data_IF_514610218806
#
_entry.id   IF_514610218806
#
_cell.length_a   1.000
_cell.length_b   1.000
_cell.length_c   1.000
_cell.angle_alpha   90.00
_cell.angle_beta   90.00
_cell.angle_gamma   90.00
#
_symmetry.space_group_name_H-M   'P 1'
#
loop_
_entity.id
_entity.type
_entity.pdbx_description
1 polymer ?
#
# COMPACT_ATOMS: atom_id res chain seq x y z
N UNK A 1 15.02 58.76 61.63
CA UNK A 1 15.67 58.94 60.02
C UNK A 1 15.48 57.60 59.78
N UNK A 2 14.81 56.70 59.10
CA UNK A 2 14.76 55.39 59.15
C UNK A 2 14.82 55.20 57.16
N UNK A 3 15.60 55.28 56.46
CA UNK A 3 15.81 54.48 55.22
C UNK A 3 15.20 53.55 54.75
N UNK A 4 13.98 53.32 54.42
CA UNK A 4 13.48 52.25 53.50
C UNK A 4 14.22 51.56 52.28
N UNK A 5 15.10 50.44 52.18
CA UNK A 5 15.84 50.35 50.93
C UNK A 5 15.05 49.42 50.49
N UNK A 6 14.54 49.62 49.27
CA UNK A 6 13.32 48.92 48.36
C UNK A 6 14.64 48.08 47.08
N UNK A 7 14.37 46.53 47.62
CA UNK A 7 15.34 45.50 46.91
C UNK A 7 14.26 45.60 45.63
N UNK A 8 14.23 45.58 44.44
CA UNK A 8 13.59 45.38 43.30
C UNK A 8 14.39 44.08 42.77
N UNK A 9 13.43 42.74 42.88
CA UNK A 9 14.01 41.85 42.10
C UNK A 9 13.88 41.89 41.04
N UNK A 10 14.66 41.48 40.02
CA UNK A 10 14.72 41.95 38.45
C UNK A 10 14.29 40.34 38.09
N UNK A 11 13.15 40.07 37.43
CA UNK A 11 12.62 38.94 37.19
C UNK A 11 13.50 38.83 35.91
N UNK A 12 14.43 38.09 35.58
CA UNK A 12 15.37 37.62 34.52
C UNK A 12 14.14 36.88 33.67
N UNK A 13 13.11 37.05 32.59
CA UNK A 13 12.85 36.33 31.48
C UNK A 13 13.67 35.95 31.21
N UNK A 14 14.03 34.19 31.34
CA UNK A 14 14.72 33.45 30.70
C UNK A 14 14.10 33.50 29.37
N UNK A 15 14.74 34.21 28.32
CA UNK A 15 13.79 33.81 26.42
C UNK A 15 14.32 32.27 26.26
N UNK A 16 13.60 31.89 26.41
CA UNK A 16 13.96 30.29 25.54
C UNK A 16 14.41 30.65 24.29
N UNK A 17 15.62 29.83 23.70
CA UNK A 17 15.86 30.32 22.29
C UNK A 17 14.74 29.78 21.38
N UNK A 18 14.34 30.08 20.31
CA UNK A 18 13.42 30.12 19.35
C UNK A 18 14.63 29.51 17.92
N UNK A 19 13.86 28.89 17.33
CA UNK A 19 14.45 27.98 15.70
C UNK A 19 13.98 28.34 14.99
N UNK A 20 14.35 28.62 13.54
CA UNK A 20 13.70 28.44 12.57
C UNK A 20 13.15 26.77 11.97
N UNK A 21 11.46 26.44 11.97
CA UNK A 21 11.40 24.89 11.43
C UNK A 21 10.61 25.50 9.96
N UNK A 22 10.27 24.65 9.25
CA UNK A 22 9.48 24.06 8.49
C UNK A 22 8.42 23.08 8.46
N UNK A 23 7.32 23.40 8.19
CA UNK A 23 5.83 22.40 8.32
C UNK A 23 6.02 22.00 7.12
N UNK A 24 6.23 20.70 6.77
CA UNK A 24 6.15 19.48 5.41
C UNK A 24 5.43 18.75 5.56
N UNK A 25 5.05 18.34 4.19
CA UNK A 25 4.28 17.17 4.42
C UNK A 25 5.03 16.06 4.36
N UNK A 26 4.43 14.87 5.46
CA UNK A 26 5.05 13.52 5.70
C UNK A 26 5.74 13.04 5.09
N UNK A 27 4.90 12.61 3.53
CA UNK A 27 5.59 12.72 2.57
C UNK A 27 5.55 13.02 1.05
N UNK A 28 5.96 13.13 0.00
CA UNK A 28 5.11 13.13 -1.05
C UNK A 28 5.54 11.92 -1.96
N UNK A 29 4.56 11.11 -2.85
CA UNK A 29 4.61 10.27 -3.93
C UNK A 29 3.74 10.80 -5.08
N UNK A 30 4.83 10.60 -5.80
CA UNK A 30 4.86 10.31 -7.07
C UNK A 30 3.84 9.42 -8.34
N UNK A 31 2.79 9.53 -8.19
CA UNK A 31 1.87 7.87 -9.05
C UNK A 31 2.32 8.08 -10.27
N UNK A 32 2.61 6.85 -10.70
CA UNK A 32 2.89 6.39 -11.71
C UNK A 32 2.46 5.16 -12.68
N UNK A 33 2.10 4.80 -13.65
CA UNK A 33 1.74 3.80 -13.98
C UNK A 33 2.61 2.49 -14.27
N UNK A 34 2.19 1.70 -13.78
CA UNK A 34 3.43 0.19 -14.35
C UNK A 34 3.23 -0.43 -15.37
N UNK A 35 2.21 0.52 -16.74
CA UNK A 35 2.14 -0.40 -17.40
C UNK A 35 1.89 0.67 -18.41
N UNK A 36 2.53 0.26 -20.09
CA UNK A 36 1.83 1.20 -20.96
C UNK A 36 0.46 0.77 -21.64
N UNK A 37 -0.43 2.28 -21.10
CA UNK A 37 -1.84 2.53 -21.46
C UNK A 37 -2.16 3.49 -21.29
N UNK A 38 -3.32 3.85 -22.21
CA UNK A 38 -3.82 5.37 -22.57
C UNK A 38 -4.83 5.16 -21.37
N UNK A 39 -4.91 6.38 -20.70
CA UNK A 39 -5.62 6.84 -19.56
C UNK A 39 -7.17 6.87 -19.75
N UNK A 40 -7.83 6.16 -19.28
CA UNK A 40 -9.41 6.20 -19.50
C UNK A 40 -10.12 6.93 -18.84
N UNK A 41 -9.26 7.38 -17.61
CA UNK A 41 -10.28 8.18 -16.57
C UNK A 41 -9.33 8.56 -15.51
N UNK A 42 -9.06 9.57 -15.34
CA UNK A 42 -8.67 10.67 -13.74
C UNK A 42 -9.96 10.57 -13.32
N UNK A 43 -10.14 10.23 -11.72
CA UNK A 43 -10.94 10.23 -11.01
C UNK A 43 -11.20 11.27 -10.17
N UNK A 44 -10.03 12.24 -10.05
CA UNK A 44 -9.93 13.22 -8.54
C UNK A 44 -8.97 14.37 -9.42
N UNK A 45 -9.09 15.33 -8.71
CA UNK A 45 -8.46 16.71 -9.23
C UNK A 45 -7.48 17.20 -8.47
N UNK A 46 -6.62 18.34 -8.87
CA UNK A 46 -5.93 18.80 -8.18
C UNK A 46 -6.67 19.54 -6.38
N UNK A 47 -5.86 19.36 -5.44
CA UNK A 47 -6.84 19.64 -4.04
C UNK A 47 -7.58 18.83 -3.43
N UNK A 48 -7.78 17.45 -4.19
CA UNK A 48 -8.54 16.68 -3.99
C UNK A 48 -8.17 15.61 -2.66
N UNK A 49 -8.83 14.94 -1.72
CA UNK A 49 -7.97 14.26 -0.61
C UNK A 49 -8.83 13.05 -0.85
N UNK A 50 -7.70 12.12 -1.10
CA UNK A 50 -7.56 10.82 -1.59
C UNK A 50 -7.03 9.60 -0.09
N UNK A 51 -7.79 8.74 0.04
CA UNK A 51 -7.91 8.02 0.83
C UNK A 51 -6.72 6.81 0.12
N UNK A 52 -5.68 6.06 1.20
CA UNK A 52 -5.19 5.03 0.60
C UNK A 52 -6.28 3.67 0.66
N UNK A 53 -5.81 3.31 -0.74
CA UNK A 53 -6.47 2.25 -1.46
C UNK A 53 -7.73 2.66 -2.50
N UNK A 54 -7.92 3.96 -2.15
CA UNK A 54 -9.09 4.91 -3.40
C UNK A 54 -8.57 4.65 -5.17
N UNK A 55 -9.29 4.11 -5.83
CA UNK A 55 -9.16 4.40 -7.45
C UNK A 55 -9.16 5.87 -7.43
N UNK A 56 -7.62 6.02 -8.27
CA UNK A 56 -7.90 7.56 -8.65
C UNK A 56 -7.31 8.05 -10.16
N UNK A 57 -6.84 6.60 -10.58
CA UNK A 57 -6.73 6.61 -12.39
C UNK A 57 -6.98 5.26 -12.63
N UNK A 58 -8.14 5.37 -13.72
CA UNK A 58 -8.65 4.06 -14.98
C UNK A 58 -7.27 3.96 -16.11
N UNK A 59 -6.93 2.96 -16.57
CA UNK A 59 -6.41 2.69 -17.75
C UNK A 59 -7.13 1.87 -18.53
N UNK A 60 -7.53 1.94 -20.47
CA UNK A 60 -7.58 1.43 -20.86
C UNK A 60 -7.16 -0.23 -20.64
N UNK A 61 -8.21 -0.80 -20.62
CA UNK A 61 -8.47 -2.26 -20.36
C UNK A 61 -9.07 -3.44 -20.75
N UNK A 62 -9.71 -2.73 -21.96
CA UNK A 62 -10.57 -3.82 -23.28
C UNK A 62 -10.22 -5.33 -23.31
N UNK A 63 -8.79 -5.41 -23.71
CA UNK A 63 -8.11 -6.55 -23.81
C UNK A 63 -8.13 -7.54 -22.68
N UNK A 64 -7.57 -7.09 -21.41
CA UNK A 64 -7.85 -8.02 -20.14
C UNK A 64 -8.63 -8.19 -19.80
N UNK A 65 -9.84 -7.69 -19.63
CA UNK A 65 -11.13 -8.05 -19.27
C UNK A 65 -11.77 -8.70 -20.18
N UNK A 66 -10.99 -9.06 -21.56
CA UNK A 66 -11.72 -9.88 -22.36
C UNK A 66 -10.47 -11.21 -22.22
N UNK A 67 -9.58 -11.32 -21.90
CA UNK A 67 -8.74 -12.18 -21.19
C UNK A 67 -9.28 -12.85 -20.10
N UNK A 68 -9.26 -12.21 -18.98
CA UNK A 68 -10.13 -12.66 -17.87
C UNK A 68 -11.20 -13.19 -17.72
N UNK A 69 -12.45 -12.56 -18.38
CA UNK A 69 -13.91 -13.20 -18.82
C UNK A 69 -13.59 -14.89 -19.71
N UNK A 70 -12.68 -14.81 -20.51
CA UNK A 70 -12.37 -15.97 -20.95
C UNK A 70 -11.58 -16.92 -20.17
N UNK A 71 -10.53 -16.93 -19.59
CA UNK A 71 -9.65 -17.58 -18.64
C UNK A 71 -10.64 -18.08 -17.34
N UNK A 72 -11.79 -17.45 -16.80
CA UNK A 72 -12.73 -17.75 -15.78
C UNK A 72 -13.95 -18.53 -16.61
N UNK A 73 -14.42 -18.59 -17.85
CA UNK A 73 -15.13 -19.32 -18.49
C UNK A 73 -14.38 -20.51 -18.52
N UNK A 74 -12.88 -20.83 -18.50
CA UNK A 74 -12.24 -21.98 -18.79
C UNK A 74 -12.13 -22.37 -17.20
N UNK A 75 -11.89 -21.72 -16.21
CA UNK A 75 -12.02 -22.52 -15.12
C UNK A 75 -13.18 -22.81 -14.70
N UNK A 76 -14.48 -22.39 -14.89
CA UNK A 76 -15.57 -22.58 -13.95
C UNK A 76 -16.50 -24.05 -14.84
N UNK A 77 -15.38 -24.45 -16.04
CA UNK A 77 -15.58 -25.32 -16.68
C UNK A 77 -15.64 -26.79 -16.27
N UNK A 78 -16.41 -27.55 -15.81
CA UNK A 78 -16.30 -28.66 -14.63
C UNK A 78 -16.92 -29.99 -16.02
N UNK A 79 -17.00 -30.36 -16.82
CA UNK A 79 -17.43 -31.01 -17.98
C UNK A 79 -16.56 -32.68 -17.55
N UNK A 80 -15.23 -32.46 -17.60
CA UNK A 80 -14.45 -33.55 -17.68
C UNK A 80 -13.99 -33.99 -16.47
N UNK A 81 -14.40 -33.15 -15.27
CA UNK A 81 -13.81 -33.65 -14.24
C UNK A 81 -15.58 -34.51 -13.31
N UNK A 82 -16.86 -34.17 -13.93
CA UNK A 82 -18.09 -35.02 -14.03
C UNK A 82 -18.20 -35.95 -14.73
N UNK A 83 -17.47 -35.75 -15.93
CA UNK A 83 -17.49 -37.29 -16.61
C UNK A 83 -16.53 -38.23 -15.64
N UNK A 84 -15.28 -37.79 -15.66
CA UNK A 84 -14.47 -38.55 -15.06
C UNK A 84 -14.64 -39.22 -14.03
N UNK A 85 -15.30 -38.65 -13.09
CA UNK A 85 -16.16 -38.84 -11.63
C UNK A 85 -17.04 -39.64 -12.01
N UNK A 86 -17.64 -39.49 -12.69
CA UNK A 86 -18.83 -40.90 -13.34
C UNK A 86 -18.33 -42.36 -13.71
N UNK A 87 -17.11 -42.26 -14.46
CA UNK A 87 -15.91 -43.24 -14.98
C UNK A 87 -15.27 -43.95 -13.55
N UNK A 88 -15.21 -43.28 -13.01
CA UNK A 88 -14.01 -43.71 -11.58
C UNK A 88 -15.36 -44.36 -10.92
N UNK A 89 -16.71 -44.11 -10.73
CA UNK A 89 -17.92 -44.74 -9.94
C UNK A 89 -18.06 -45.70 -10.65
N UNK A 90 -18.60 -45.93 -11.73
CA UNK A 90 -18.14 -47.21 -12.64
C UNK A 90 -17.39 -48.56 -12.48
N UNK A 91 -16.23 -48.22 -12.95
CA UNK A 91 -14.90 -49.08 -12.28
C UNK A 91 -14.27 -49.41 -11.25
N UNK A 92 -15.16 -48.37 -10.27
CA UNK A 92 -15.00 -49.05 -8.50
C UNK A 92 -15.76 -50.02 -8.22
N UNK A 93 -16.76 -49.83 -8.68
CA UNK A 93 -18.41 -50.64 -9.05
C UNK A 93 -17.84 -51.71 -9.48
N UNK A 94 -17.22 -52.18 -10.44
CA UNK A 94 -17.05 -53.05 -11.37
C UNK A 94 -16.06 -54.09 -10.47
N UNK A 95 -14.61 -53.17 -10.31
CA UNK A 95 -14.04 -53.86 -9.31
C UNK A 95 -14.18 -54.35 -8.14
N UNK A 96 -14.95 -53.84 -7.23
CA UNK A 96 -15.13 -54.49 -6.13
C UNK A 96 -16.12 -55.59 -6.51
N UNK A 97 -16.71 -55.84 -7.64
CA UNK A 97 -17.93 -57.03 -7.70
C UNK A 97 -16.85 -58.38 -7.92
N UNK A 98 -15.92 -57.41 -8.65
CA UNK A 98 -15.01 -58.42 -9.43
C UNK A 98 -14.02 -59.16 -7.93
N UNK A 99 -13.79 -58.59 -7.05
CA UNK A 99 -12.57 -58.79 -5.99
C UNK A 99 -13.43 -59.45 -5.27
N UNK A 100 -14.96 -59.30 -4.69
CA UNK A 100 -16.06 -60.27 -4.40
C UNK A 100 -15.86 -61.52 -4.86
N UNK A 101 -16.22 -61.68 -6.40
CA UNK A 101 -16.11 -63.22 -7.07
C UNK A 101 -14.82 -63.59 -6.99
N UNK A 102 -14.18 -63.05 -6.69
CA UNK A 102 -12.61 -64.00 -7.18
C UNK A 102 -12.51 -64.72 -5.59
N UNK A 103 -12.28 -63.91 -4.99
CA UNK A 103 -13.12 -64.38 -2.92
C UNK A 103 -13.82 -65.49 -3.04
N UNK A 104 -14.83 -65.55 -3.65
CA UNK A 104 -15.59 -66.86 -3.83
C UNK A 104 -15.12 -68.11 -4.82
N UNK A 105 -13.77 -67.39 -5.37
CA UNK A 105 -13.45 -68.26 -7.06
C UNK A 105 -14.30 -68.71 -8.41
N UNK A 106 -15.39 -67.52 -8.10
CA UNK A 106 -15.70 -67.40 -9.51
C UNK A 106 -15.60 -67.44 -10.66
N UNK A 107 -14.41 -66.30 -10.45
CA UNK A 107 -13.62 -65.72 -11.45
C UNK A 107 -11.91 -65.97 -11.36
N UNK A 108 -11.20 -65.82 -12.30
CA UNK A 108 -9.64 -65.74 -12.40
C UNK A 108 -8.90 -64.74 -11.74
N UNK A 109 -7.22 -64.86 -11.19
CA UNK A 109 -7.28 -63.55 -10.78
C UNK A 109 -6.74 -62.46 -12.18
N UNK A 110 -6.77 -62.67 -13.43
CA UNK A 110 -6.53 -61.91 -14.31
C UNK A 110 -7.34 -60.92 -14.42
N UNK A 111 -8.90 -61.99 -14.42
CA UNK A 111 -9.95 -60.86 -14.98
C UNK A 111 -10.20 -60.10 -13.68
N UNK A 112 -9.79 -60.26 -11.85
CA UNK A 112 -10.00 -59.36 -10.81
C UNK A 112 -8.48 -58.20 -11.10
N UNK A 113 -7.60 -58.22 -11.96
CA UNK A 113 -6.53 -57.40 -11.61
C UNK A 113 -6.71 -56.64 -13.13
N UNK A 114 -7.60 -57.22 -13.97
CA UNK A 114 -8.11 -56.16 -15.52
C UNK A 114 -9.23 -55.39 -14.43
N UNK A 115 -10.27 -55.47 -14.05
CA UNK A 115 -10.46 -54.60 -13.00
C UNK A 115 -10.19 -53.65 -12.12
N UNK A 116 -9.18 -54.30 -11.41
CA UNK A 116 -8.56 -53.38 -10.62
C UNK A 116 -7.89 -52.18 -11.57
N UNK A 117 -7.40 -52.35 -12.64
CA UNK A 117 -6.00 -51.83 -13.46
C UNK A 117 -7.44 -50.72 -14.30
N UNK A 118 -8.37 -51.12 -14.71
CA UNK A 118 -9.42 -50.14 -15.00
C UNK A 118 -9.74 -48.86 -14.41
N UNK A 119 -10.00 -49.42 -13.20
CA UNK A 119 -10.38 -48.34 -11.72
C UNK A 119 -9.01 -47.65 -11.34
N UNK A 120 -7.59 -48.06 -11.66
CA UNK A 120 -6.98 -47.23 -11.64
C UNK A 120 -6.72 -45.94 -12.40
N UNK A 121 -6.79 -46.73 -13.99
CA UNK A 121 -6.74 -45.81 -15.12
C UNK A 121 -7.69 -44.58 -14.66
N UNK A 122 -8.88 -44.90 -14.43
CA UNK A 122 -10.41 -44.06 -14.01
C UNK A 122 -9.75 -43.35 -12.96
N UNK A 123 -9.25 -43.43 -12.05
CA UNK A 123 -8.74 -42.47 -11.20
C UNK A 123 -7.69 -41.27 -11.53
N UNK A 124 -6.42 -42.03 -12.35
CA UNK A 124 -5.53 -41.20 -12.56
C UNK A 124 -5.95 -39.94 -13.86
N UNK A 125 -7.05 -40.40 -14.58
CA UNK A 125 -7.76 -39.95 -16.09
C UNK A 125 -8.33 -38.73 -15.07
N UNK A 126 -9.25 -38.98 -13.34
CA UNK A 126 -9.71 -38.11 -12.56
C UNK A 126 -8.93 -37.01 -11.99
N UNK A 127 -7.61 -37.47 -11.73
CA UNK A 127 -6.61 -36.50 -10.99
C UNK A 127 -6.29 -35.71 -12.22
N UNK A 128 -5.89 -36.06 -13.29
CA UNK A 128 -5.28 -35.32 -14.08
C UNK A 128 -6.43 -33.76 -14.94
N UNK A 129 -7.80 -34.23 -15.30
CA UNK A 129 -8.78 -33.70 -14.84
C UNK A 129 -8.50 -32.37 -14.20
N UNK A 130 -8.95 -32.80 -12.78
CA UNK A 130 -8.68 -31.57 -11.55
C UNK A 130 -7.60 -30.71 -11.64
N UNK A 131 -6.44 -31.69 -11.87
CA UNK A 131 -4.87 -30.68 -12.29
C UNK A 131 -5.43 -29.81 -13.15
N UNK A 132 -5.85 -30.37 -14.53
CA UNK A 132 -5.86 -29.17 -15.68
C UNK A 132 -6.78 -28.24 -15.27
N UNK A 133 -8.16 -28.26 -14.05
CA UNK A 133 -8.90 -27.23 -13.82
C UNK A 133 -8.05 -26.36 -12.49
N UNK A 134 -7.16 -27.49 -12.16
CA UNK A 134 -6.68 -26.05 -10.98
C UNK A 134 -5.22 -24.97 -11.97
N UNK A 135 -5.19 -25.65 -12.89
CA UNK A 135 -4.05 -24.70 -14.14
C UNK A 135 -5.22 -23.84 -14.79
N UNK A 136 -6.52 -24.06 -14.92
CA UNK A 136 -7.35 -22.97 -15.81
C UNK A 136 -7.53 -21.89 -14.27
N UNK A 137 -7.91 -22.01 -13.73
CA UNK A 137 -8.16 -21.12 -11.95
C UNK A 137 -6.75 -20.74 -11.93
N UNK A 138 -6.04 -20.74 -12.36
CA UNK A 138 -4.55 -19.81 -11.77
C UNK A 138 -4.43 -19.18 -13.19
N UNK A 139 -4.82 -19.42 -14.06
CA UNK A 139 -4.68 -18.60 -15.19
C UNK A 139 -5.28 -17.66 -15.22
N UNK A 140 -6.93 -18.18 -14.95
CA UNK A 140 -8.18 -16.71 -14.42
C UNK A 140 -7.57 -15.81 -13.11
N UNK A 141 -6.71 -16.17 -12.24
CA UNK A 141 -5.98 -15.55 -11.08
C UNK A 141 -4.93 -14.57 -11.83
N UNK A 142 -4.10 -14.98 -12.67
CA UNK A 142 -2.86 -14.34 -13.48
C UNK A 142 -4.06 -13.09 -14.21
N UNK A 143 -4.99 -13.41 -15.06
CA UNK A 143 -5.17 -12.67 -15.63
C UNK A 143 -6.11 -11.22 -14.91
N UNK A 144 -6.84 -12.17 -13.84
CA UNK A 144 -7.02 -10.78 -12.72
C UNK A 144 -6.35 -9.94 -12.24
N UNK A 145 -5.05 -10.51 -12.18
CA UNK A 145 -3.82 -9.56 -11.58
C UNK A 145 -3.14 -8.63 -12.14
N UNK A 146 -3.40 -9.48 -13.73
CA UNK A 146 -2.94 -8.17 -15.15
C UNK A 146 -3.83 -7.02 -15.13
N UNK A 147 -5.40 -7.31 -15.32
CA UNK A 147 -6.01 -6.72 -15.01
C UNK A 147 -6.24 -5.33 -14.10
N UNK A 148 -5.89 -5.46 -12.91
CA UNK A 148 -5.69 -4.84 -11.91
C UNK A 148 -4.58 -4.00 -11.89
N UNK A 149 -3.15 -4.12 -12.73
CA UNK A 149 -2.60 -2.98 -13.30
C UNK A 149 -3.30 -1.59 -14.10
N UNK A 150 -4.10 -2.54 -14.77
CA UNK A 150 -5.10 -0.81 -15.51
C UNK A 150 -5.84 0.08 -14.24
N UNK A 151 -6.00 -0.55 -13.07
CA UNK A 151 -6.37 0.52 -11.72
C UNK A 151 -5.43 0.79 -10.70
N UNK A 152 -4.89 2.32 -11.19
CA UNK A 152 -3.76 3.15 -10.23
C UNK A 152 -4.92 3.11 -8.83
N UNK A 153 -4.14 2.75 -7.32
CA UNK A 153 -4.97 3.20 -6.56
C UNK A 153 -4.12 4.20 -5.80
N UNK A 154 -4.09 5.14 -4.65
CA UNK A 154 -3.64 5.96 -3.79
C UNK A 154 -2.73 4.94 -3.02
N UNK A 155 -1.44 4.98 -3.03
CA UNK A 155 -0.59 4.15 -1.82
C UNK A 155 -0.64 4.78 -0.38
N UNK A 156 -1.10 6.16 -0.11
CA UNK A 156 -1.08 6.84 0.73
C UNK A 156 -2.51 7.53 1.12
N UNK A 157 -2.89 8.01 2.24
CA UNK A 157 -4.15 9.30 2.78
C UNK A 157 -3.41 10.20 2.52
N UNK A 158 -4.04 11.38 1.50
CA UNK A 158 -3.56 12.42 1.34
C UNK A 158 -3.89 13.31 0.23
N UNK A 159 -3.60 14.75 -0.22
CA UNK A 159 -4.01 15.22 -1.21
C UNK A 159 -3.29 15.64 -2.56
N UNK A 160 -4.17 15.50 -3.52
CA UNK A 160 -3.48 15.48 -4.73
C UNK A 160 -2.61 16.92 -4.97
N UNK A 161 -1.99 16.74 -5.45
CA UNK A 161 -1.08 18.60 -5.23
C UNK A 161 -0.97 18.76 -7.11
N UNK A 162 -0.68 17.74 -7.98
CA UNK A 162 -0.61 17.83 -8.99
C UNK A 162 -1.29 16.82 -9.92
N UNK A 163 -2.12 17.37 -10.81
CA UNK A 163 -2.49 16.11 -12.03
C UNK A 163 -1.83 16.51 -13.45
N UNK A 164 -0.57 15.36 -13.62
CA UNK A 164 0.33 16.25 -14.90
C UNK A 164 -0.44 15.48 -16.41
N UNK A 165 -1.16 14.04 -16.25
CA UNK A 165 -1.53 13.57 -16.98
C UNK A 165 -3.55 13.64 -16.78
N UNK A 166 -3.34 13.53 -18.43
CA UNK A 166 -5.09 13.17 -18.28
C UNK A 166 -5.62 12.30 -19.01
N UNK A 167 -6.86 12.16 -19.19
CA UNK A 167 -7.67 11.18 -19.72
C UNK A 167 -7.35 11.55 -21.37
N UNK A 168 -7.18 10.42 -22.08
CA UNK A 168 -6.50 10.19 -23.84
C UNK A 168 -5.07 10.46 -23.78
N UNK A 169 -4.45 10.67 -22.88
CA UNK A 169 -2.92 10.41 -22.70
C UNK A 169 -2.24 9.22 -21.99
N UNK A 170 -1.26 8.79 -22.69
CA UNK A 170 -0.46 7.89 -22.22
C UNK A 170 -0.19 7.98 -21.05
N UNK A 171 -0.34 6.97 -20.08
CA UNK A 171 -0.08 7.05 -18.66
C UNK A 171 0.95 6.85 -18.50
N UNK A 172 2.02 6.31 -19.35
CA UNK A 172 3.70 5.73 -19.55
C UNK A 172 4.16 6.08 -20.30
N UNK A 173 5.13 7.16 -21.06
CA UNK A 173 5.77 6.93 -22.32
C UNK A 173 6.84 6.39 -21.88
N UNK A 174 7.44 7.04 -20.70
CA UNK A 174 8.33 5.99 -20.22
C UNK A 174 7.96 6.06 -18.54
N UNK A 175 8.40 5.08 -17.66
CA UNK A 175 8.67 4.32 -16.47
C UNK A 175 8.52 6.13 -15.89
N UNK A 176 9.50 6.61 -16.33
CA UNK A 176 9.63 7.87 -15.12
C UNK A 176 8.66 9.12 -15.32
N UNK A 177 7.54 8.82 -15.95
CA UNK A 177 7.14 10.30 -16.37
C UNK A 177 5.36 9.79 -15.21
N UNK A 178 5.57 10.64 -14.11
CA UNK A 178 4.56 10.71 -13.34
C UNK A 178 3.21 11.14 -13.78
N UNK A 179 1.73 10.17 -13.57
CA UNK A 179 0.47 10.78 -13.75
C UNK A 179 0.36 11.98 -12.85
N UNK A 180 0.18 11.58 -11.60
CA UNK A 180 0.31 13.03 -10.24
C UNK A 180 1.07 12.78 -9.24
N UNK A 181 1.24 13.71 -8.83
CA UNK A 181 1.81 13.91 -7.61
C UNK A 181 0.65 13.92 -6.11
N UNK A 182 1.07 13.05 -5.42
CA UNK A 182 0.14 13.08 -3.91
C UNK A 182 0.66 13.74 -2.68
N UNK A 183 0.47 14.24 -1.37
CA UNK A 183 1.29 14.65 -0.53
C UNK A 183 0.37 14.32 0.60
N UNK A 184 1.13 13.39 1.65
CA UNK A 184 0.48 12.88 2.52
C UNK A 184 0.90 14.16 4.16
N UNK A 185 -0.36 14.56 4.13
CA UNK A 185 -0.14 16.14 5.26
C UNK A 185 -0.77 15.60 6.66
N UNK A 186 -1.28 14.12 6.83
CA UNK A 186 -1.22 14.07 8.75
C UNK A 186 -0.59 12.80 8.17
N UNK A 187 0.18 12.72 9.85
CA UNK A 187 0.64 13.81 9.79
C UNK A 187 1.52 14.71 9.25
N UNK A 188 1.67 16.24 9.34
CA UNK A 188 3.04 17.00 8.90
C UNK A 188 4.43 16.72 9.87
N UNK A 189 4.92 16.88 9.24
CA UNK A 189 6.85 17.00 9.54
C UNK A 189 6.95 18.46 10.03
N UNK A 190 7.31 18.27 11.25
CA UNK A 190 8.07 20.05 11.26
C UNK A 190 9.44 19.63 11.78
N UNK A 191 10.23 20.36 10.75
CA UNK A 191 11.88 20.13 10.80
C UNK A 191 12.25 21.37 10.98
N UNK A 192 13.02 20.65 12.08
CA UNK A 192 13.72 22.22 13.26
C UNK A 192 15.78 22.20 12.81
N UNK A 193 16.39 23.04 12.27
CA UNK A 193 17.25 23.19 12.12
C UNK A 193 18.18 23.55 13.23
N UNK A 194 18.85 23.03 13.85
CA UNK A 194 19.63 24.02 15.25
C UNK A 194 21.14 23.53 15.01
N UNK A 195 22.19 24.49 15.85
CA UNK A 195 23.07 24.45 15.83
C UNK A 195 23.63 23.40 16.50
N UNK A 196 24.70 22.53 16.13
CA UNK A 196 25.38 21.30 16.78
C UNK A 196 25.94 21.24 18.61
N UNK A 197 25.60 22.83 18.97
CA UNK A 197 25.67 22.76 20.03
C UNK A 197 24.50 22.55 20.90
N UNK A 198 23.48 22.17 20.39
CA UNK A 198 22.19 21.66 20.76
C UNK A 198 22.16 20.27 21.06
N UNK A 199 23.05 19.77 20.22
CA UNK A 199 23.50 18.04 21.12
C UNK A 199 23.24 17.61 21.99
N UNK A 200 22.81 16.56 21.74
CA UNK A 200 22.52 16.44 23.58
C UNK A 200 21.87 17.32 24.54
N UNK A 201 21.22 18.43 24.13
CA UNK A 201 20.27 18.62 25.18
C UNK A 201 19.04 19.09 24.67
N UNK A 202 18.77 19.01 23.57
CA UNK A 202 17.42 18.62 22.81
C UNK A 202 17.03 16.88 23.00
N UNK A 203 16.28 16.45 23.42
CA UNK A 203 16.28 14.77 23.67
C UNK A 203 14.50 14.41 22.83
N UNK A 204 14.24 12.93 22.55
CA UNK A 204 13.45 12.65 21.79
C UNK A 204 12.43 12.50 23.38
N UNK A 205 10.60 12.68 22.95
CA UNK A 205 10.36 12.64 23.88
C UNK A 205 10.00 14.35 24.51
N UNK A 206 11.00 14.99 24.69
CA UNK A 206 11.33 16.18 24.97
C UNK A 206 9.66 17.22 24.07
N UNK A 207 9.34 18.27 24.68
CA UNK A 207 8.13 18.81 24.18
C UNK A 207 8.90 19.76 23.70
N UNK A 208 8.28 20.58 22.81
CA UNK A 208 8.86 21.89 21.88
C UNK A 208 7.30 22.51 21.41
N UNK A 209 7.22 23.43 21.22
CA UNK A 209 6.38 24.31 21.21
C UNK A 209 6.30 24.88 19.37
N UNK A 210 5.69 24.58 18.62
CA UNK A 210 5.66 25.08 17.13
C UNK A 210 4.71 26.51 16.50
N UNK A 211 5.19 27.35 16.41
CA UNK A 211 4.69 28.36 16.43
C UNK A 211 4.59 28.39 14.70
N UNK A 212 3.51 28.27 13.61
CA UNK A 212 3.56 28.40 12.73
C UNK A 212 3.76 30.13 11.93
N UNK A 213 4.02 30.81 10.61
CA UNK A 213 3.91 32.05 10.67
C UNK A 213 2.85 32.80 10.55
N UNK A 214 2.70 33.92 11.14
CA UNK A 214 1.39 34.54 11.73
C UNK A 214 -0.08 34.41 10.46
N UNK A 215 0.42 34.03 9.18
CA UNK A 215 -1.06 34.04 8.01
C UNK A 215 -1.91 32.81 9.01
N UNK A 216 -1.35 31.85 9.48
CA UNK A 216 -2.01 30.57 9.58
C UNK A 216 -2.19 30.41 11.34
N UNK A 217 -1.49 31.03 12.14
CA UNK A 217 -1.77 31.13 13.20
C UNK A 217 -1.74 29.69 14.28
N UNK A 218 -2.03 29.79 15.32
CA UNK A 218 -2.06 28.45 16.28
C UNK A 218 -0.87 28.51 17.04
N UNK A 219 -0.55 27.70 18.02
CA UNK A 219 0.24 27.02 19.16
C UNK A 219 0.49 25.92 19.65
N UNK A 220 1.44 25.01 19.07
CA UNK A 220 0.95 23.94 19.43
C UNK A 220 2.14 23.12 19.69
N UNK A 221 1.87 22.42 20.70
CA UNK A 221 2.74 21.56 21.87
C UNK A 221 2.62 20.40 21.57
N UNK A 222 3.87 19.75 20.95
CA UNK A 222 4.30 18.40 20.11
C UNK A 222 5.37 17.73 20.38
N UNK A 223 5.48 16.51 21.23
CA UNK A 223 6.85 16.07 21.18
C UNK A 223 7.60 15.90 19.77
N UNK A 224 8.92 16.19 20.36
CA UNK A 224 10.27 16.11 19.29
C UNK A 224 10.11 14.22 19.01
N UNK A 225 10.26 13.75 17.99
CA UNK A 225 9.91 12.19 17.76
C UNK A 225 11.18 11.64 17.24
N UNK A 226 11.84 12.68 16.54
CA UNK A 226 13.55 12.42 15.79
C UNK A 226 14.70 13.65 16.55
N UNK A 227 15.11 12.95 16.70
CA UNK A 227 16.95 14.04 16.78
C UNK A 227 18.03 13.31 15.87
N UNK A 228 18.55 13.79 14.86
CA UNK A 228 19.10 13.55 14.10
C UNK A 228 20.50 12.56 14.73
N UNK A 229 20.75 11.70 14.72
CA UNK A 229 22.65 11.32 15.03
C UNK A 229 23.71 11.73 14.65
N UNK A 230 23.18 12.24 13.61
CA UNK A 230 24.41 12.83 12.26
C UNK A 230 24.12 14.36 12.12
N UNK A 231 25.40 14.88 12.49
CA UNK A 231 25.58 16.58 12.50
C UNK A 231 26.19 16.82 11.28
N UNK A 232 25.43 17.58 10.35
CA UNK A 232 26.04 18.04 8.77
C UNK A 232 27.17 18.77 9.05
N UNK A 233 28.10 18.49 9.17
CA UNK A 233 29.99 19.00 8.74
C UNK A 233 29.63 19.90 8.04
N UNK A 234 29.05 20.36 7.19
CA UNK A 234 29.56 21.52 6.10
C UNK A 234 28.71 22.89 6.61
N UNK A 235 27.33 22.70 7.10
CA UNK A 235 26.34 23.62 7.98
C UNK A 235 26.52 23.86 9.62
N UNK A 236 27.14 22.99 10.50
CA UNK A 236 27.42 22.76 11.24
C UNK A 236 26.24 22.82 12.43
N UNK A 237 25.02 22.11 12.06
CA UNK A 237 23.87 21.62 12.21
C UNK A 237 23.56 20.19 12.49
N UNK A 238 22.27 20.57 13.25
CA UNK A 238 21.82 19.39 13.63
C UNK A 238 20.27 19.60 13.31
N UNK A 239 19.60 18.39 12.61
CA UNK A 239 18.19 17.99 12.30
C UNK A 239 17.28 17.68 13.77
N UNK A 240 16.00 18.11 13.81
CA UNK A 240 15.02 17.69 14.57
C UNK A 240 13.39 18.07 13.85
N UNK A 241 13.18 16.57 13.78
CA UNK A 241 11.78 16.47 13.56
C UNK A 241 10.69 16.14 14.68
N UNK A 242 9.62 16.97 14.22
CA UNK A 242 8.17 16.42 15.41
C UNK A 242 7.32 16.23 14.43
N UNK A 243 6.04 15.82 14.65
CA UNK A 243 4.82 15.39 13.77
C UNK A 243 4.17 16.20 14.53
N UNK A 244 3.19 17.00 13.53
CA UNK A 244 2.13 17.44 13.85
C UNK A 244 0.87 16.90 13.43
N UNK A 245 0.21 16.61 14.00
CA UNK A 245 -1.16 16.07 13.76
C UNK A 245 -2.21 17.02 12.71
N UNK A 246 -2.59 16.97 12.01
CA UNK A 246 -3.12 17.87 11.03
C UNK A 246 -4.63 17.13 10.27
N UNK A 247 -5.22 16.12 10.93
CA UNK A 247 -6.17 15.11 11.03
C UNK A 247 -7.51 16.18 9.80
N UNK A 248 -7.38 18.11 9.93
CA UNK A 248 -8.34 19.05 9.42
C UNK A 248 -8.24 19.11 8.31
N UNK A 249 -6.70 18.75 7.70
CA UNK A 249 -6.06 19.75 7.07
C UNK A 249 -5.58 20.73 6.94
N UNK A 250 -5.78 21.45 8.23
CA UNK A 250 -6.06 23.34 8.51
C UNK A 250 -4.57 23.92 8.51
N UNK A 251 -3.86 23.21 8.21
CA UNK A 251 -2.21 23.59 7.98
C UNK A 251 -1.85 22.75 6.67
N UNK A 252 -1.62 24.22 5.84
CA UNK A 252 -0.56 23.49 4.53
C UNK A 252 0.62 23.00 5.02
N UNK A 253 0.88 22.44 4.41
CA UNK A 253 2.67 22.33 3.96
C UNK A 253 3.06 22.81 3.07
N UNK A 254 4.62 23.19 3.51
CA UNK A 254 5.22 24.24 2.79
C UNK A 254 5.15 25.60 3.91
N UNK A 255 4.97 25.42 4.56
CA UNK A 255 5.06 26.98 5.80
C UNK A 255 5.84 27.13 6.71
N UNK A 256 6.92 27.87 6.70
CA UNK A 256 7.91 28.36 7.97
C UNK A 256 6.87 28.15 9.09
N UNK A 257 8.11 27.99 10.30
CA UNK A 257 7.43 28.37 11.85
C UNK A 257 8.80 28.45 12.36
N UNK A 258 8.20 28.96 13.86
CA UNK A 258 9.54 28.82 14.74
C UNK A 258 9.22 27.73 15.97
N UNK A 259 10.23 26.76 16.74
CA UNK A 259 10.16 25.97 17.58
C UNK A 259 10.96 26.36 18.28
N UNK A 260 10.28 26.11 20.38
CA UNK A 260 10.66 26.79 21.38
C UNK A 260 11.19 25.44 22.07
N UNK A 261 11.74 24.58 22.50
CA UNK A 261 11.90 23.47 23.33
C UNK A 261 11.95 23.78 24.37
N UNK A 262 10.75 22.89 25.06
CA UNK A 262 10.28 23.19 26.41
C UNK A 262 11.31 22.43 27.56
#
# INVERSE_FOLDING_TARGET
MLRFLTLLLASSACAAAEFDCMIEARQTVEIRSSVEAVIESVKVTRGSFVAKGQVIVTLESGPERAALALAQGRAETQGDIKVSEARVGITRKKWQRAEELFKQNFISANARDEAEADFKLASEELQRARETQLLARLEAQRAAEVLALRTIRSPVNGVVVEVMRKAGEFGAITFKDPIMKLAEIDPLHVEAILPASMYGKVKRGQRAVVVPEAAIGGRYEIPVSIVDPVIDAASGTLGVRLELPNRKGAIPAGVRCRVQFL
#
